data_IF_784955127593
#
_entry.id   IF_784955127593
#
_cell.length_a   1.000
_cell.length_b   1.000
_cell.length_c   1.000
_cell.angle_alpha   90.00
_cell.angle_beta   90.00
_cell.angle_gamma   90.00
#
_symmetry.space_group_name_H-M   'P 1'
#
loop_
_entity.id
_entity.type
_entity.pdbx_description
1 polymer ?
#
# COMPACT_ATOMS: atom_id res chain seq x y z
N UNK A 1 60.57 -22.46 12.28
CA UNK A 1 59.97 -21.63 11.04
C UNK A 1 58.77 -20.83 11.33
N UNK A 2 58.24 -20.11 11.66
CA UNK A 2 57.18 -19.36 11.11
C UNK A 2 56.38 -19.66 9.99
N UNK A 3 54.88 -19.21 9.94
CA UNK A 3 53.94 -19.51 10.67
C UNK A 3 52.68 -19.53 9.46
N UNK A 4 51.57 -19.88 10.33
CA UNK A 4 50.23 -19.23 10.26
C UNK A 4 49.05 -20.70 11.11
N UNK A 5 48.81 -20.31 11.66
CA UNK A 5 47.42 -19.28 12.24
C UNK A 5 46.42 -20.61 11.85
N UNK A 6 45.32 -20.65 12.99
CA UNK A 6 44.28 -20.16 13.36
C UNK A 6 43.19 -20.46 12.56
N UNK A 7 42.16 -21.39 13.09
CA UNK A 7 41.29 -21.76 13.78
C UNK A 7 39.78 -21.54 13.44
N UNK A 8 38.96 -21.85 13.96
CA UNK A 8 37.58 -22.96 13.43
C UNK A 8 36.30 -22.28 12.86
N UNK A 9 35.64 -23.02 12.12
CA UNK A 9 34.76 -22.49 11.45
C UNK A 9 33.80 -22.26 12.40
N UNK A 10 33.72 -20.88 13.52
CA UNK A 10 32.42 -20.56 13.64
C UNK A 10 31.52 -20.59 12.82
N UNK A 11 30.55 -21.19 12.60
CA UNK A 11 29.32 -20.48 11.80
C UNK A 11 28.92 -19.43 12.70
N UNK A 12 28.43 -18.61 12.17
CA UNK A 12 28.10 -17.33 12.96
C UNK A 12 26.52 -17.76 13.09
N UNK A 13 26.12 -17.68 14.33
CA UNK A 13 24.52 -17.15 15.14
C UNK A 13 24.00 -16.36 13.98
N UNK A 14 22.84 -16.51 13.39
CA UNK A 14 22.03 -15.13 12.77
C UNK A 14 21.98 -14.54 14.15
N UNK A 15 22.35 -13.32 14.12
CA UNK A 15 22.55 -11.77 14.44
C UNK A 15 21.12 -11.46 13.35
N UNK A 16 19.70 -11.47 14.05
CA UNK A 16 18.86 -10.65 13.58
C UNK A 16 19.62 -8.81 12.80
N UNK A 17 18.50 -8.71 11.77
CA UNK A 17 17.10 -8.84 11.55
C UNK A 17 17.72 -8.96 9.79
N UNK A 18 18.34 -9.87 9.39
CA UNK A 18 18.73 -9.71 8.02
C UNK A 18 17.79 -11.16 6.87
N UNK A 19 16.57 -11.64 7.60
CA UNK A 19 15.82 -12.67 7.16
C UNK A 19 14.65 -12.44 6.40
N UNK A 20 14.52 -10.69 6.34
CA UNK A 20 13.69 -9.59 5.57
C UNK A 20 13.71 -9.48 4.18
N UNK A 21 15.25 -9.96 3.82
CA UNK A 21 15.37 -9.27 2.54
C UNK A 21 15.84 -10.50 1.54
N UNK A 22 15.33 -11.46 2.40
CA UNK A 22 15.21 -12.95 1.48
C UNK A 22 13.71 -13.38 1.24
N UNK A 23 12.93 -12.53 1.57
CA UNK A 23 11.45 -12.93 0.41
C UNK A 23 12.09 -12.96 -0.87
N UNK A 24 12.56 -14.26 -1.43
CA UNK A 24 12.57 -14.75 -2.65
C UNK A 24 11.52 -15.70 -3.27
N UNK A 25 10.20 -14.42 -3.53
CA UNK A 25 9.12 -15.17 -3.94
C UNK A 25 9.71 -14.81 -5.35
N UNK A 26 9.49 -16.48 -6.68
CA UNK A 26 9.34 -15.67 -7.75
C UNK A 26 7.62 -15.47 -7.41
N UNK A 27 7.77 -13.74 -7.51
CA UNK A 27 6.89 -13.64 -7.76
C UNK A 27 5.69 -14.02 -9.04
N UNK A 28 4.41 -14.55 -8.68
CA UNK A 28 3.83 -15.27 -10.01
C UNK A 28 4.13 -14.08 -11.09
N UNK A 29 4.24 -14.84 -12.41
CA UNK A 29 4.53 -13.66 -13.41
C UNK A 29 3.07 -12.71 -13.39
N UNK A 30 3.44 -11.77 -13.42
CA UNK A 30 2.89 -10.43 -13.37
C UNK A 30 2.47 -10.03 -12.17
N UNK A 31 3.10 -10.23 -10.80
CA UNK A 31 3.41 -9.91 -9.21
C UNK A 31 4.57 -8.77 -9.35
N UNK A 32 4.32 -7.56 -8.77
CA UNK A 32 5.98 -7.08 -8.53
C UNK A 32 6.07 -7.02 -7.24
N UNK A 33 6.92 -7.16 -6.11
CA UNK A 33 6.82 -6.85 -5.30
C UNK A 33 6.26 -5.90 -4.33
N UNK A 34 6.22 -4.95 -5.00
CA UNK A 34 5.37 -3.85 -3.97
C UNK A 34 3.59 -4.08 -4.25
N UNK A 35 3.54 -4.75 -5.07
CA UNK A 35 2.25 -5.47 -5.62
C UNK A 35 1.98 -6.75 -3.98
N UNK A 36 3.16 -7.76 -4.02
CA UNK A 36 2.69 -8.53 -2.89
C UNK A 36 2.98 -8.04 -1.41
N UNK A 37 3.63 -6.91 -1.27
CA UNK A 37 3.80 -6.09 -0.40
C UNK A 37 2.03 -6.19 0.26
N UNK A 38 1.41 -5.36 -0.71
CA UNK A 38 0.13 -4.75 -0.86
C UNK A 38 -1.01 -5.41 -0.03
N UNK A 39 -0.95 -6.78 -0.83
CA UNK A 39 -1.42 -8.30 -0.62
C UNK A 39 -1.10 -8.79 0.80
N UNK A 40 0.21 -8.62 0.69
CA UNK A 40 0.41 -9.06 2.39
C UNK A 40 -0.74 -8.01 3.28
N UNK A 41 -0.38 -6.69 3.52
CA UNK A 41 -0.84 -5.83 4.52
C UNK A 41 -2.55 -5.89 3.99
N UNK A 42 -2.63 -6.36 2.69
CA UNK A 42 -4.24 -6.27 2.53
C UNK A 42 -5.07 -7.91 3.63
N UNK A 43 -4.31 -8.96 3.19
CA UNK A 43 -4.57 -10.06 4.43
C UNK A 43 -4.65 -9.50 6.13
N UNK A 44 -3.41 -9.04 6.33
CA UNK A 44 -3.31 -8.72 7.60
C UNK A 44 -4.71 -7.29 7.92
N UNK A 45 -4.99 -6.69 7.23
CA UNK A 45 -6.30 -5.69 7.76
C UNK A 45 -7.48 -5.92 6.91
N UNK A 46 -7.93 -7.14 6.35
CA UNK A 46 -9.08 -7.55 5.51
C UNK A 46 -9.23 -8.70 6.16
N UNK A 47 -8.48 -9.72 6.22
CA UNK A 47 -8.45 -11.24 6.44
C UNK A 47 -8.29 -12.17 5.18
N UNK A 48 -8.19 -13.06 5.29
CA UNK A 48 -7.83 -14.19 3.90
C UNK A 48 -9.34 -14.35 3.40
N UNK A 49 -9.00 -14.89 1.96
CA UNK A 49 -10.93 -15.19 1.79
C UNK A 49 -11.83 -13.66 1.30
N UNK A 50 -11.14 -12.80 1.93
CA UNK A 50 -11.98 -11.16 1.74
C UNK A 50 -11.56 -10.69 0.20
N UNK A 51 -11.45 -11.87 -0.78
CA UNK A 51 -11.23 -11.25 -2.28
C UNK A 51 -12.00 -9.94 -2.40
N UNK A 52 -13.10 -10.18 -2.38
CA UNK A 52 -13.76 -8.55 -3.22
C UNK A 52 -13.75 -7.74 -2.36
N UNK A 53 -13.49 -7.75 -0.62
CA UNK A 53 -13.08 -6.14 -0.18
C UNK A 53 -11.36 -5.53 -0.84
N UNK A 54 -10.73 -6.88 -0.95
CA UNK A 54 -9.59 -6.55 -1.53
C UNK A 54 -9.63 -5.87 -2.65
N UNK A 55 -10.13 -6.31 -3.71
CA UNK A 55 -10.23 -6.19 -4.91
C UNK A 55 -11.26 -4.43 -4.64
N UNK A 56 -11.85 -4.18 -4.22
CA UNK A 56 -12.80 -3.24 -3.87
C UNK A 56 -12.07 -2.00 -3.27
N UNK A 57 -11.47 -1.90 -2.61
CA UNK A 57 -10.42 -1.08 -2.22
C UNK A 57 -9.36 -0.67 -3.03
N UNK A 58 -9.48 -0.74 -3.76
CA UNK A 58 -8.14 -0.24 -5.16
C UNK A 58 -6.29 -0.44 -4.66
N UNK A 59 -6.42 -1.31 -3.52
CA UNK A 59 -5.00 -1.48 -3.36
C UNK A 59 -4.46 -1.92 -4.49
N UNK A 60 -4.71 -3.21 -5.20
CA UNK A 60 -4.03 -3.89 -6.00
C UNK A 60 -5.00 -3.78 -7.84
N UNK A 61 -5.08 -2.54 -8.24
CA UNK A 61 -5.34 -2.54 -9.32
C UNK A 61 -4.92 -3.37 -10.67
N UNK A 62 -6.18 -4.26 -10.88
CA UNK A 62 -6.01 -4.85 -12.44
C UNK A 62 -5.77 -6.13 -11.76
N UNK A 63 -5.51 -6.79 -10.50
CA UNK A 63 -5.52 -7.73 -10.08
C UNK A 63 -7.10 -8.23 -9.78
N UNK A 64 -6.85 -9.74 -10.25
CA UNK A 64 -8.33 -10.57 -10.25
C UNK A 64 -8.33 -11.26 -8.99
N UNK A 65 -9.32 -11.32 -8.48
CA UNK A 65 -9.74 -12.54 -7.45
C UNK A 65 -8.80 -13.97 -7.49
N UNK A 66 -8.77 -13.99 -8.71
CA UNK A 66 -8.27 -15.69 -8.50
C UNK A 66 -6.66 -15.83 -8.84
N UNK A 67 -6.00 -14.39 -9.11
CA UNK A 67 -4.50 -13.86 -8.95
C UNK A 67 -4.44 -13.97 -7.48
N UNK A 68 -4.96 -12.99 -6.50
CA UNK A 68 -5.25 -12.67 -5.65
C UNK A 68 -4.88 -14.09 -4.93
N UNK A 69 -6.39 -15.20 -4.68
CA UNK A 69 -6.25 -16.05 -4.18
C UNK A 69 -4.90 -16.94 -4.82
N UNK A 70 -4.20 -17.30 -5.96
CA UNK A 70 -3.09 -18.22 -5.97
C UNK A 70 -1.80 -17.42 -5.22
N UNK A 71 -1.72 -15.87 -5.20
CA UNK A 71 -1.01 -15.31 -4.77
C UNK A 71 -0.90 -15.18 -3.21
N UNK A 72 -1.87 -15.62 -2.36
CA UNK A 72 -1.70 -15.93 -0.92
C UNK A 72 -1.91 -17.32 -1.06
N UNK A 73 -1.71 -18.11 -1.68
CA UNK A 73 -1.20 -19.44 -1.35
C UNK A 73 0.11 -19.86 -1.53
N UNK A 74 0.68 -19.11 -2.43
CA UNK A 74 2.13 -18.76 -2.15
C UNK A 74 2.94 -18.10 -1.20
N UNK A 75 2.36 -16.95 -0.82
CA UNK A 75 2.88 -16.17 0.42
C UNK A 75 2.34 -16.65 1.79
N UNK A 76 1.50 -17.41 1.88
CA UNK A 76 1.23 -18.52 2.96
C UNK A 76 1.74 -19.68 2.68
N UNK A 77 2.48 -20.29 1.68
CA UNK A 77 3.37 -21.61 1.56
C UNK A 77 2.60 -22.71 1.75
N UNK A 78 0.94 -22.43 1.47
CA UNK A 78 0.16 -23.71 1.82
C UNK A 78 -0.95 -23.93 0.54
N UNK A 79 -1.14 -25.16 -0.35
CA UNK A 79 -2.49 -24.50 -1.24
C UNK A 79 -3.94 -24.31 -0.72
N UNK A 80 -4.13 -25.08 0.66
CA UNK A 80 -5.58 -24.95 0.80
C UNK A 80 -5.52 -23.64 1.67
N UNK A 81 -6.49 -22.60 1.98
CA UNK A 81 -6.78 -21.51 2.40
C UNK A 81 -8.10 -21.46 3.54
N UNK A 82 -8.64 -22.59 3.56
CA UNK A 82 -9.67 -23.37 3.87
C UNK A 82 -9.73 -22.59 5.55
N UNK A 83 -8.52 -22.84 6.39
CA UNK A 83 -8.32 -23.29 7.27
C UNK A 83 -7.83 -21.83 7.86
N UNK A 84 -7.72 -20.62 7.57
CA UNK A 84 -7.44 -19.22 7.15
C UNK A 84 -8.21 -18.41 6.94
N UNK A 85 -9.43 -19.29 6.24
CA UNK A 85 -10.56 -17.92 5.75
C UNK A 85 -11.29 -17.26 6.74
N UNK A 86 -10.99 -15.92 6.57
CA UNK A 86 -11.60 -14.65 7.38
C UNK A 86 -10.35 -14.22 8.61
N UNK A 87 -9.80 -14.79 8.52
CA UNK A 87 -8.62 -14.49 9.48
C UNK A 87 -7.53 -13.43 9.40
N UNK A 88 -7.69 -12.25 10.37
CA UNK A 88 -6.28 -11.55 10.01
C UNK A 88 -5.15 -12.07 10.38
N UNK A 89 -4.00 -12.56 9.53
CA UNK A 89 -2.78 -12.89 9.92
C UNK A 89 -1.74 -12.18 9.07
N UNK A 90 -1.05 -12.51 9.72
CA UNK A 90 0.66 -11.88 8.86
C UNK A 90 1.20 -13.38 8.19
N UNK A 91 0.98 -13.44 6.16
CA UNK A 91 0.75 -14.24 5.47
C UNK A 91 2.61 -14.38 5.82
N UNK A 92 3.69 -13.95 6.54
CA UNK A 92 4.83 -13.89 6.88
C UNK A 92 4.99 -15.31 8.01
N UNK A 93 4.93 -15.07 9.09
CA UNK A 93 4.41 -15.91 10.34
C UNK A 93 4.02 -17.19 9.67
N UNK A 94 2.72 -17.27 8.93
CA UNK A 94 2.10 -18.63 8.36
C UNK A 94 3.34 -19.51 7.77
N UNK A 95 3.88 -18.66 6.73
CA UNK A 95 4.80 -19.41 5.92
C UNK A 95 5.94 -20.06 6.91
N UNK A 96 6.48 -19.51 7.58
CA UNK A 96 7.81 -19.85 8.73
C UNK A 96 7.17 -21.22 9.56
N UNK A 97 5.83 -20.90 10.03
CA UNK A 97 5.02 -22.26 10.48
C UNK A 97 4.84 -23.09 9.55
N UNK A 98 4.28 -22.84 8.25
CA UNK A 98 4.32 -24.07 7.48
C UNK A 98 5.82 -24.70 6.85
N UNK A 99 6.68 -23.70 6.72
CA UNK A 99 8.39 -24.22 6.15
C UNK A 99 8.79 -25.51 7.39
N UNK A 100 8.76 -25.36 8.73
CA UNK A 100 8.76 -26.05 9.38
C UNK A 100 8.21 -27.30 9.87
N UNK A 101 6.58 -26.97 8.97
CA UNK A 101 5.83 -28.26 8.61
C UNK A 101 6.39 -29.25 7.20
N UNK A 102 6.94 -28.73 6.28
CA UNK A 102 7.79 -29.15 5.45
C UNK A 102 9.00 -29.35 5.72
N UNK A 103 10.29 -29.18 6.79
CA UNK A 103 11.13 -29.86 7.29
C UNK A 103 10.80 -30.89 8.15
N UNK A 104 9.39 -30.88 8.66
CA UNK A 104 8.98 -32.33 9.29
C UNK A 104 7.94 -33.16 8.63
N UNK A 105 9.00 -33.32 7.15
CA UNK A 105 8.02 -34.10 6.52
C UNK A 105 6.72 -33.99 5.60
N UNK A 106 6.21 -32.94 5.88
CA UNK A 106 4.67 -32.72 5.34
C UNK A 106 4.66 -32.91 3.58
N UNK A 107 3.81 -33.35 3.21
CA UNK A 107 3.80 -33.51 1.38
C UNK A 107 3.70 -31.93 0.77
N UNK A 108 4.84 -32.05 -0.46
CA UNK A 108 4.46 -30.46 -1.06
C UNK A 108 3.90 -30.91 -2.49
N UNK A 109 3.54 -29.84 -3.01
CA UNK A 109 3.74 -29.50 -4.34
C UNK A 109 4.51 -28.14 -5.00
N UNK A 110 5.41 -27.63 -5.66
CA UNK A 110 6.00 -26.98 -5.93
C UNK A 110 6.36 -25.87 -4.80
N UNK A 111 6.34 -26.65 -3.51
CA UNK A 111 7.40 -26.01 -2.63
C UNK A 111 6.13 -25.64 -1.78
N UNK A 112 4.77 -26.08 -1.93
CA UNK A 112 3.98 -25.24 -0.52
C UNK A 112 2.99 -26.92 -0.14
N UNK A 113 2.79 -26.38 0.96
CA UNK A 113 2.34 -27.71 1.66
C UNK A 113 0.83 -27.75 0.35
N UNK A 114 0.41 -29.12 0.54
CA UNK A 114 -0.50 -29.68 -0.12
C UNK A 114 -1.24 -30.67 1.02
N UNK A 115 -2.67 -30.68 0.79
CA UNK A 115 -3.69 -31.39 1.29
C UNK A 115 -3.08 -32.64 1.34
N UNK A 116 -3.18 -33.55 1.98
CA UNK A 116 -2.57 -35.09 1.82
C UNK A 116 -3.84 -36.18 2.05
N UNK A 117 -4.52 -36.71 1.27
CA UNK A 117 -6.10 -37.69 2.03
C UNK A 117 -7.19 -37.08 1.28
N UNK A 118 -7.82 -37.32 1.97
CA UNK A 118 -9.82 -36.96 1.24
C UNK A 118 -9.81 -35.55 1.74
N UNK A 119 -10.66 -35.05 1.33
CA UNK A 119 -10.88 -33.33 1.51
C UNK A 119 -11.46 -33.67 2.86
N UNK A 120 -10.96 -32.26 3.40
CA UNK A 120 -11.53 -32.60 4.82
C UNK A 120 -12.74 -32.58 5.08
N UNK A 121 -13.08 -32.99 6.32
CA UNK A 121 -14.58 -32.74 6.46
C UNK A 121 -15.02 -31.18 7.15
N UNK A 122 -15.78 -30.60 7.10
CA UNK A 122 -16.28 -29.49 7.56
C UNK A 122 -15.47 -29.35 9.03
N UNK A 123 -15.97 -30.14 9.66
CA UNK A 123 -15.78 -30.42 11.23
C UNK A 123 -13.84 -30.31 11.58
N UNK A 124 -13.25 -31.06 10.50
CA UNK A 124 -11.99 -30.67 10.57
C UNK A 124 -11.35 -29.20 10.16
N UNK A 125 -12.00 -28.80 9.12
CA UNK A 125 -11.60 -27.09 8.67
C UNK A 125 -12.15 -26.72 10.20
N UNK A 126 -13.00 -26.49 10.49
CA UNK A 126 -13.39 -25.90 11.62
C UNK A 126 -12.45 -25.84 12.59
N UNK A 127 -11.83 -27.16 13.00
CA UNK A 127 -10.96 -27.39 13.99
C UNK A 127 -9.81 -26.82 13.73
N UNK A 128 -9.13 -26.62 12.73
CA UNK A 128 -7.86 -25.92 11.98
C UNK A 128 -8.08 -24.78 12.26
N UNK A 129 -9.24 -23.98 11.66
CA UNK A 129 -9.51 -22.92 11.90
C UNK A 129 -9.47 -22.15 13.50
N UNK A 130 -9.84 -22.60 13.77
CA UNK A 130 -9.70 -22.48 15.48
C UNK A 130 -8.20 -22.51 16.14
N UNK A 131 -7.48 -23.77 15.67
CA UNK A 131 -6.05 -23.30 16.33
C UNK A 131 -5.60 -22.71 15.43
N UNK A 132 -5.82 -22.52 14.15
CA UNK A 132 -4.95 -21.21 13.24
C UNK A 132 -5.05 -20.08 13.65
N UNK A 133 -6.75 -19.81 14.15
CA UNK A 133 -6.73 -18.36 15.09
C UNK A 133 -6.21 -18.00 15.95
N UNK A 134 -6.09 -19.29 17.01
CA UNK A 134 -5.37 -18.76 18.01
C UNK A 134 -3.67 -18.99 17.84
N UNK A 135 -3.46 -19.53 17.24
CA UNK A 135 -1.86 -19.20 16.57
C UNK A 135 -1.36 -17.98 16.24
N UNK A 136 -1.87 -17.77 14.98
CA UNK A 136 -2.19 -16.71 13.59
C UNK A 136 -3.13 -15.59 13.42
N UNK A 137 -3.98 -15.44 14.54
CA UNK A 137 -4.84 -14.28 14.36
C UNK A 137 -3.88 -12.93 15.16
N UNK A 138 -3.99 -11.90 14.18
CA UNK A 138 -3.28 -10.62 14.81
C UNK A 138 -4.06 -10.24 15.54
N UNK A 139 -3.13 -9.42 17.08
CA UNK A 139 -4.12 -8.78 17.78
C UNK A 139 -4.92 -7.27 16.82
N UNK A 140 -5.66 -6.66 17.40
CA UNK A 140 -5.97 -5.53 17.33
C UNK A 140 -5.01 -4.24 16.89
N UNK A 141 -4.39 -4.23 17.65
CA UNK A 141 -2.84 -3.02 17.15
C UNK A 141 -2.13 -3.60 15.73
N UNK A 142 -2.55 -4.88 15.13
CA UNK A 142 -0.95 -4.97 13.99
C UNK A 142 -2.22 -4.85 12.75
N UNK A 143 -3.37 -4.76 13.15
CA UNK A 143 -4.58 -4.88 12.20
C UNK A 143 -4.29 -3.26 11.90
N UNK A 144 -4.56 -2.31 12.78
CA UNK A 144 -4.55 -1.11 12.98
C UNK A 144 -3.11 -0.53 12.01
N UNK A 145 -2.27 -1.20 12.29
CA UNK A 145 -1.17 -0.93 12.10
C UNK A 145 -0.72 -1.09 10.25
N UNK A 146 -1.30 -1.99 9.88
CA UNK A 146 -1.48 -2.69 8.79
C UNK A 146 -1.94 -1.60 7.69
N UNK A 147 -3.57 -1.22 7.71
CA UNK A 147 -4.48 -0.35 7.67
C UNK A 147 -3.96 1.11 7.52
N UNK A 148 -3.31 1.61 8.63
CA UNK A 148 -2.77 2.67 8.70
C UNK A 148 -1.23 2.73 7.53
N UNK A 149 -1.13 1.61 7.37
CA UNK A 149 0.23 1.57 6.29
C UNK A 149 -0.16 1.22 5.12
N UNK A 150 -1.33 1.00 4.73
CA UNK A 150 -2.41 0.83 3.34
C UNK A 150 -2.69 2.27 3.34
N UNK A 151 -3.24 3.07 4.10
CA UNK A 151 -3.80 4.41 3.63
C UNK A 151 -2.20 5.06 3.26
N UNK A 152 -1.42 4.67 4.10
CA UNK A 152 0.22 5.67 3.65
C UNK A 152 0.11 5.48 2.41
N UNK A 153 0.22 4.38 1.87
CA UNK A 153 0.40 3.55 0.49
C UNK A 153 -0.17 4.41 -0.54
N UNK A 154 -1.57 4.06 -0.06
CA UNK A 154 -2.90 5.05 -1.10
C UNK A 154 -2.48 6.26 -1.33
N UNK A 155 -2.56 7.01 -0.48
CA UNK A 155 -1.53 8.60 -0.40
C UNK A 155 -0.71 8.89 -0.81
N UNK A 156 0.47 8.11 -1.02
CA UNK A 156 1.86 8.06 -1.73
C UNK A 156 1.61 8.16 -3.13
N UNK A 157 1.10 6.92 -3.21
CA UNK A 157 0.64 7.06 -4.87
C UNK A 157 -0.10 8.06 -5.63
N UNK A 158 -1.43 8.66 -4.36
CA UNK A 158 -2.07 9.88 -5.28
C UNK A 158 -1.16 10.98 -5.61
N UNK A 159 -0.01 11.21 -4.66
CA UNK A 159 0.68 12.27 -4.82
C UNK A 159 1.44 12.13 -5.39
N UNK A 160 2.50 10.71 -6.19
CA UNK A 160 2.62 10.77 -7.07
C UNK A 160 1.87 11.00 -8.43
N UNK A 161 0.60 10.56 -8.87
CA UNK A 161 -0.18 10.88 -9.54
C UNK A 161 -0.79 12.07 -9.90
N UNK A 162 -0.36 13.20 -8.88
CA UNK A 162 -0.95 14.56 -8.96
C UNK A 162 0.33 15.47 -9.28
N UNK A 163 1.50 14.55 -9.26
CA UNK A 163 2.98 15.45 -9.35
C UNK A 163 2.84 15.13 -11.18
N UNK A 164 2.71 13.75 -11.62
CA UNK A 164 2.67 13.49 -12.98
C UNK A 164 1.68 14.54 -13.77
N UNK A 165 0.84 14.67 -12.84
CA UNK A 165 -0.82 15.22 -13.65
C UNK A 165 0.17 16.67 -14.12
N UNK A 166 0.62 17.54 -13.13
CA UNK A 166 1.26 18.79 -13.00
C UNK A 166 2.43 18.86 -13.78
N UNK A 167 2.97 17.86 -13.92
CA UNK A 167 4.20 17.81 -14.76
C UNK A 167 3.90 17.82 -16.53
N UNK A 168 2.31 17.28 -16.56
CA UNK A 168 1.50 17.34 -18.41
C UNK A 168 1.12 18.42 -18.29
N UNK A 169 1.36 19.76 -17.52
CA UNK A 169 0.27 21.00 -17.92
C UNK A 169 0.93 21.85 -18.31
N UNK A 170 0.88 23.11 -18.74
CA UNK A 170 1.58 24.18 -19.49
C UNK A 170 2.83 24.95 -18.75
N UNK A 171 3.74 25.39 -18.47
CA UNK A 171 4.90 25.97 -17.93
C UNK A 171 4.12 26.62 -16.59
N UNK A 172 3.54 27.76 -17.42
CA UNK A 172 2.71 28.53 -17.06
C UNK A 172 1.48 28.33 -15.71
N UNK A 173 0.65 27.33 -16.02
CA UNK A 173 0.01 26.80 -15.11
C UNK A 173 0.65 25.90 -14.16
N UNK A 174 1.23 25.24 -14.38
CA UNK A 174 2.57 24.26 -13.83
C UNK A 174 3.35 25.31 -12.46
N UNK A 175 3.65 26.68 -12.96
CA UNK A 175 4.46 27.83 -12.18
C UNK A 175 3.05 27.90 -11.08
N UNK A 176 2.06 28.65 -11.75
CA UNK A 176 1.45 28.93 -10.58
C UNK A 176 0.63 27.78 -9.85
N UNK A 177 0.43 26.88 -10.66
CA UNK A 177 -0.14 25.41 -9.11
C UNK A 177 1.32 25.21 -8.52
N UNK A 178 2.38 25.17 -8.50
CA UNK A 178 3.15 25.51 -7.92
C UNK A 178 3.48 26.11 -6.33
N UNK A 179 2.97 27.46 -6.75
CA UNK A 179 2.94 28.95 -6.13
C UNK A 179 1.96 28.23 -5.23
N UNK A 180 0.85 27.80 -5.90
CA UNK A 180 -0.35 28.09 -4.68
C UNK A 180 -0.36 26.65 -3.86
N UNK A 181 0.19 25.53 -3.95
CA UNK A 181 0.92 24.20 -3.27
C UNK A 181 1.64 24.74 -2.04
N UNK A 182 2.36 25.46 -2.44
CA UNK A 182 3.43 25.70 -1.56
C UNK A 182 3.17 26.92 -0.67
N UNK A 183 2.37 28.03 -0.82
CA UNK A 183 1.24 28.98 -0.07
C UNK A 183 0.16 27.93 0.97
N UNK A 184 -0.34 27.16 0.35
CA UNK A 184 -1.91 26.28 1.29
C UNK A 184 -0.45 25.33 2.09
N UNK A 185 1.12 25.02 1.39
CA UNK A 185 1.65 23.96 2.54
C UNK A 185 2.01 24.56 4.08
N UNK A 186 2.66 25.81 3.53
CA UNK A 186 3.19 26.84 4.66
C UNK A 186 1.65 26.99 5.85
N UNK A 187 0.34 27.29 5.15
CA UNK A 187 -0.12 27.71 6.38
C UNK A 187 -0.70 26.71 7.13
N UNK A 188 -1.12 25.25 5.86
CA UNK A 188 -0.73 24.06 6.95
C UNK A 188 -0.20 23.44 8.14
N UNK A 189 1.29 23.84 7.54
CA UNK A 189 2.63 23.61 8.37
C UNK A 189 2.62 24.76 10.02
N UNK A 190 2.40 25.99 9.18
CA UNK A 190 2.42 27.06 10.45
C UNK A 190 1.87 26.78 11.74
N UNK A 191 0.20 26.16 11.20
CA UNK A 191 -0.64 25.99 12.13
C UNK A 191 -0.44 24.85 12.87
N UNK A 192 0.49 23.51 12.52
CA UNK A 192 1.06 22.52 13.32
C UNK A 192 2.10 22.88 14.26
N UNK A 193 1.81 23.14 15.35
CA UNK A 193 2.82 23.88 16.64
C UNK A 193 4.04 23.25 16.02
N UNK A 194 5.15 24.34 16.58
CA UNK A 194 5.95 24.53 17.08
C UNK A 194 7.37 23.50 16.89
N UNK A 195 7.32 22.54 16.19
CA UNK A 195 8.46 21.55 15.83
C UNK A 195 10.08 22.20 14.97
N UNK A 196 10.86 21.69 15.81
CA UNK A 196 11.81 22.85 14.94
C UNK A 196 12.62 21.60 14.39
N UNK A 197 12.46 21.01 14.01
CA UNK A 197 13.26 20.46 12.19
C UNK A 197 12.41 19.88 11.48
N UNK A 198 12.17 20.17 10.10
CA UNK A 198 11.95 19.32 8.86
C UNK A 198 12.56 18.01 8.91
N UNK A 199 12.07 16.53 9.10
CA UNK A 199 12.53 15.49 9.11
C UNK A 199 13.36 15.49 7.41
N UNK A 200 14.49 14.80 7.34
CA UNK A 200 15.21 14.79 6.33
C UNK A 200 14.16 14.10 5.51
N UNK A 201 13.83 12.96 5.44
CA UNK A 201 13.03 12.25 4.13
C UNK A 201 11.81 13.08 3.80
N UNK A 202 11.84 14.62 3.92
CA UNK A 202 10.39 15.42 3.35
C UNK A 202 11.81 16.35 2.50
N UNK A 203 12.42 16.08 1.50
CA UNK A 203 13.40 16.45 0.49
C UNK A 203 12.14 17.50 -0.63
N UNK A 204 13.14 18.50 -1.14
CA UNK A 204 12.10 19.39 -2.02
C UNK A 204 13.28 18.99 -2.78
N UNK A 205 12.00 18.56 -4.22
CA UNK A 205 13.16 18.64 -5.61
C UNK A 205 13.65 19.80 -6.23
N UNK A 206 14.62 19.62 -6.93
CA UNK A 206 14.75 21.51 -7.90
C UNK A 206 13.41 21.57 -8.48
N UNK A 207 12.56 20.95 -8.88
CA UNK A 207 11.36 21.20 -9.17
C UNK A 207 9.98 21.88 -8.08
N UNK A 208 10.73 21.70 -6.63
CA UNK A 208 9.64 22.50 -5.78
C UNK A 208 8.54 21.52 -5.00
N UNK A 209 8.47 20.41 -6.15
CA UNK A 209 7.89 19.36 -5.30
C UNK A 209 8.46 18.85 -3.95
N UNK A 210 7.40 17.95 -2.96
CA UNK A 210 7.96 17.41 -2.15
C UNK A 210 8.55 15.79 -2.44
N UNK A 211 9.87 15.43 -2.36
CA UNK A 211 9.94 14.21 -2.61
C UNK A 211 10.23 12.92 -1.02
N UNK A 212 9.14 12.74 -1.05
CA UNK A 212 8.82 11.85 0.30
C UNK A 212 9.95 10.57 0.03
N UNK A 213 10.68 10.18 0.64
CA UNK A 213 11.41 8.93 1.25
C UNK A 213 11.03 7.44 0.66
N UNK A 214 11.80 7.17 -0.59
CA UNK A 214 11.24 5.58 -1.03
C UNK A 214 10.69 4.69 -0.40
N UNK A 215 10.15 3.89 -0.93
CA UNK A 215 9.22 2.80 0.26
C UNK A 215 10.90 1.63 1.14
N UNK A 216 11.70 1.55 0.26
CA UNK A 216 12.61 1.23 1.08
C UNK A 216 13.60 1.88 2.63
N UNK A 217 13.56 3.43 2.26
CA UNK A 217 14.05 4.15 3.97
C UNK A 217 12.68 4.18 4.51
N UNK A 218 11.47 3.95 4.34
CA UNK A 218 10.52 3.89 5.13
C UNK A 218 10.44 2.75 6.12
N UNK A 219 10.94 1.71 5.55
CA UNK A 219 11.02 0.24 6.25
C UNK A 219 11.79 0.22 7.65
N UNK A 220 12.90 1.32 7.93
CA UNK A 220 13.56 1.49 8.59
C UNK A 220 13.09 2.62 9.97
N UNK A 221 11.83 3.01 9.51
CA UNK A 221 11.70 4.21 10.19
C UNK A 221 10.82 4.04 11.32
N UNK A 222 10.96 4.46 12.62
CA UNK A 222 10.60 4.12 14.24
C UNK A 222 8.64 4.59 14.11
N UNK A 223 8.16 4.25 14.73
CA UNK A 223 6.84 4.55 15.02
C UNK A 223 6.52 6.20 15.09
N UNK A 224 6.93 6.92 15.79
CA UNK A 224 6.92 8.55 15.44
C UNK A 224 7.46 9.01 14.30
N UNK A 225 8.55 8.40 13.53
CA UNK A 225 8.79 9.01 12.09
C UNK A 225 7.54 8.54 11.39
N UNK A 226 7.02 7.50 11.37
CA UNK A 226 6.01 6.71 10.09
C UNK A 226 4.73 7.79 11.22
N UNK A 227 4.55 8.08 12.18
CA UNK A 227 3.40 8.78 12.22
C UNK A 227 3.44 10.36 11.79
N UNK A 228 4.74 10.78 11.95
CA UNK A 228 4.79 11.98 11.23
C UNK A 228 4.69 11.98 9.77
N UNK A 229 5.43 11.15 9.45
CA UNK A 229 5.73 10.63 8.19
C UNK A 229 3.73 10.51 7.25
N UNK A 230 2.61 10.36 7.89
CA UNK A 230 1.48 9.88 7.41
C UNK A 230 0.77 10.95 7.49
N UNK A 231 1.43 11.79 9.02
CA UNK A 231 0.95 13.38 8.80
C UNK A 231 1.07 14.73 7.69
N UNK A 232 2.27 14.70 7.56
CA UNK A 232 2.57 15.50 6.28
C UNK A 232 2.21 15.18 5.10
N UNK A 233 1.93 13.68 4.90
CA UNK A 233 1.34 13.31 3.78
C UNK A 233 -0.30 13.81 3.48
N UNK A 234 -0.96 13.61 4.65
CA UNK A 234 -2.10 14.43 4.69
C UNK A 234 -2.56 15.80 4.56
N UNK A 235 -1.50 16.26 4.81
CA UNK A 235 -1.30 18.22 4.70
C UNK A 235 -1.41 18.17 3.28
N UNK A 236 -0.34 17.31 2.44
CA UNK A 236 0.25 17.40 1.08
C UNK A 236 -1.25 17.05 0.37
N UNK A 237 -1.89 16.45 0.26
CA UNK A 237 -2.97 15.96 0.00
C UNK A 237 -4.24 16.90 -0.06
N UNK A 238 -4.19 17.73 1.34
CA UNK A 238 -5.44 18.91 1.56
C UNK A 238 -4.72 19.39 0.60
N UNK A 239 -3.49 20.25 0.76
CA UNK A 239 -2.84 21.32 0.06
C UNK A 239 -2.70 21.06 -1.66
N UNK A 240 -2.88 20.12 -2.17
CA UNK A 240 -2.95 19.65 -3.15
C UNK A 240 -4.57 20.12 -3.74
N UNK A 241 -5.42 19.18 -2.90
CA UNK A 241 -7.03 19.79 -2.97
C UNK A 241 -7.36 21.35 -2.92
N UNK A 242 -6.75 21.81 -2.10
CA UNK A 242 -6.72 23.59 -1.70
C UNK A 242 -6.59 24.37 -3.03
N UNK A 243 -5.19 23.92 -3.78
CA UNK A 243 -4.55 24.26 -4.52
C UNK A 243 -5.53 23.87 -5.82
N UNK A 244 -5.87 22.60 -5.74
CA UNK A 244 -6.44 22.83 -7.13
C UNK A 244 -7.94 23.66 -7.43
N UNK A 245 -8.58 23.73 -6.59
CA UNK A 245 -10.05 24.73 -6.49
C UNK A 245 -9.73 25.93 -7.08
N UNK A 246 -8.12 26.12 -6.46
CA UNK A 246 -8.18 28.08 -7.03
C UNK A 246 -7.57 28.01 -8.22
N UNK A 247 -7.08 26.77 -8.68
CA UNK A 247 -6.15 26.59 -9.93
C UNK A 247 -7.38 26.69 -11.20
N UNK A 248 -8.03 25.71 -11.00
CA UNK A 248 -9.59 26.00 -11.73
C UNK A 248 -10.20 27.13 -11.34
N UNK A 249 -10.38 27.76 -11.94
CA UNK A 249 -11.55 29.08 -11.92
C UNK A 249 -13.40 27.91 -11.80
N UNK A 250 -14.06 27.78 -11.30
CA UNK A 250 -15.00 27.42 -11.88
C UNK A 250 -15.61 28.00 -12.70
N UNK A 251 -15.92 27.92 -14.36
CA UNK A 251 -16.87 29.20 -14.94
C UNK A 251 -17.84 29.74 -14.28
N UNK A 252 -17.99 30.01 -13.48
CA UNK A 252 -19.15 30.40 -12.99
C UNK A 252 -20.44 31.59 -13.37
N UNK A 253 -19.35 32.10 -14.10
CA UNK A 253 -19.45 33.23 -14.98
C UNK A 253 -20.24 32.91 -16.42
N UNK A 254 -19.33 31.63 -16.78
CA UNK A 254 -20.37 31.42 -18.36
C UNK A 254 -21.62 30.48 -18.14
N UNK A 255 -22.19 30.31 -16.39
CA UNK A 255 -23.02 29.09 -16.52
C UNK A 255 -24.07 30.52 -15.80
N UNK A 256 -24.15 32.03 -15.90
CA UNK A 256 -25.13 32.74 -15.62
C UNK A 256 -25.95 33.63 -16.74
N UNK A 257 -25.07 33.28 -18.03
CA UNK A 257 -25.73 33.99 -19.11
C UNK A 257 -26.17 33.49 -20.61
N UNK A 258 -26.52 31.73 -20.34
CA UNK A 258 -27.15 31.01 -20.94
C UNK A 258 -28.66 31.19 -20.52
N UNK A 259 -29.39 32.32 -21.05
CA UNK A 259 -30.55 32.05 -20.94
C UNK A 259 -31.14 33.47 -22.57
N UNK A 260 -30.38 33.04 -23.45
CA UNK A 260 -31.22 33.50 -24.79
C UNK A 260 -31.65 32.65 -25.92
N UNK A 261 -32.91 32.38 -26.26
CA UNK A 261 -33.64 31.63 -27.46
C UNK A 261 -32.57 31.14 -28.70
N UNK A 262 -33.12 29.50 -28.36
CA UNK A 262 -33.63 29.16 -30.12
C UNK A 262 -32.98 29.20 -30.99
N UNK A 263 -31.99 28.41 -31.75
CA UNK A 263 -32.20 27.78 -33.02
C UNK A 263 -31.12 26.49 -33.60
N UNK A 264 -31.88 26.00 -34.22
CA UNK A 264 -31.45 24.75 -34.72
C UNK A 264 -29.91 24.76 -35.13
N UNK A 265 -29.34 23.45 -35.42
CA UNK A 265 -27.64 23.43 -36.23
C UNK A 265 -26.64 22.74 -35.75
N UNK A 266 -26.59 20.92 -36.15
CA UNK A 266 -25.23 20.64 -36.93
C UNK A 266 -24.37 21.27 -35.68
N UNK A 267 -23.46 20.31 -34.78
CA UNK A 267 -21.47 20.37 -35.13
C UNK A 267 -20.78 20.07 -33.85
N UNK A 268 -20.46 18.73 -33.34
CA UNK A 268 -19.57 18.92 -32.85
C UNK A 268 -18.81 19.63 -31.56
N UNK A 269 -18.71 18.74 -30.49
CA UNK A 269 -18.70 19.54 -28.86
C UNK A 269 -16.93 18.03 -28.78
N UNK A 270 -15.85 18.83 -28.68
CA UNK A 270 -14.81 18.34 -28.14
C UNK A 270 -14.82 17.97 -26.63
N UNK A 271 -14.58 16.93 -26.15
CA UNK A 271 -14.08 16.06 -25.29
C UNK A 271 -13.34 16.45 -24.21
N UNK A 272 -13.05 17.26 -23.74
CA UNK A 272 -12.10 17.42 -22.52
C UNK A 272 -12.17 16.55 -21.69
N UNK A 273 -11.38 15.94 -20.81
CA UNK A 273 -11.20 15.07 -19.53
C UNK A 273 -11.57 15.81 -18.36
N UNK A 274 -13.05 15.40 -17.77
CA UNK A 274 -13.35 15.90 -16.66
C UNK A 274 -12.65 14.91 -15.44
N UNK A 275 -11.13 15.33 -14.84
CA UNK A 275 -10.68 15.39 -13.92
C UNK A 275 -11.76 15.19 -12.42
N UNK A 276 -12.62 14.33 -12.37
CA UNK A 276 -13.30 13.81 -11.21
C UNK A 276 -12.83 13.17 -10.17
N UNK A 277 -12.38 13.70 -9.23
CA UNK A 277 -11.01 13.62 -8.68
C UNK A 277 -12.39 12.75 -6.96
N UNK A 278 -12.68 11.16 -7.58
CA UNK A 278 -13.21 10.47 -6.52
C UNK A 278 -12.61 10.39 -4.72
N UNK A 279 -13.01 10.92 -3.86
CA UNK A 279 -12.40 11.36 -3.03
C UNK A 279 -12.57 10.32 -1.99
N UNK A 280 -12.24 9.27 -1.05
CA UNK A 280 -12.28 8.01 -0.76
C UNK A 280 -12.86 8.66 0.38
N UNK A 281 -13.68 8.45 1.09
CA UNK A 281 -14.34 8.32 2.09
C UNK A 281 -14.38 7.66 2.77
N UNK A 282 -14.06 8.18 4.47
CA UNK A 282 -13.35 7.37 5.51
C UNK A 282 -14.98 7.17 6.08
N UNK A 283 -14.79 5.56 6.24
CA UNK A 283 -15.91 5.59 7.26
C UNK A 283 -16.24 5.92 8.10
N UNK A 284 -17.25 6.60 8.65
CA UNK A 284 -17.86 6.93 10.42
C UNK A 284 -18.20 5.88 11.16
N UNK A 285 -17.08 6.03 11.98
CA UNK A 285 -17.71 4.76 13.29
C UNK A 285 -17.65 3.68 12.87
#
# INVERSE_FOLDING_TARGET
>A
MDPNASHPYHTPCPTGPHALSLWNFSSSPGWTDEEARRLRLCLMAYGVGRWSQIAQSGHLPGKTISQLNLQTQRVLGQQSLAEFTGLRVDPAEVFVGNRERIERGARTKMGIVVNDGPNPSREVVMKRLRENRARFELAPERVCQAEAELCALARAQQLQEAAAALHRLPADIQTRARQALEQQWRAAVDTSDGSPARPQWVQRTKSGLVQLAPLSERQHMDDTAKRQYRRELQHMLQALQAASRNLLPIDKENASEGRVATRDGDGNADKRPRLEWNGCTTPTT
#
